data_IF_564437794862
#
_entry.id   IF_564437794862
#
_cell.length_a   1.000
_cell.length_b   1.000
_cell.length_c   1.000
_cell.angle_alpha   90.00
_cell.angle_beta   90.00
_cell.angle_gamma   90.00
#
_symmetry.space_group_name_H-M   'P 1'
#
loop_
_entity.id
_entity.type
_entity.pdbx_description
1 polymer ?
#
# COMPACT_ATOMS: atom_id res chain seq x y z
N UNK A 1 12.58 18.69 9.08
CA UNK A 1 13.46 18.69 10.37
C UNK A 1 13.84 17.32 10.46
N UNK A 2 12.90 15.87 10.72
CA UNK A 2 13.41 14.89 11.06
C UNK A 2 14.43 14.45 10.24
N UNK A 3 14.05 14.52 8.94
CA UNK A 3 15.14 14.14 7.74
C UNK A 3 16.94 14.83 8.41
N UNK A 4 16.71 15.80 8.57
CA UNK A 4 17.90 16.75 8.85
C UNK A 4 18.41 16.10 10.00
N UNK A 5 17.66 15.83 10.83
CA UNK A 5 18.51 15.27 12.39
C UNK A 5 18.89 14.05 11.73
N UNK A 6 18.15 12.89 11.23
CA UNK A 6 18.68 11.75 10.67
C UNK A 6 19.74 11.64 10.29
N UNK A 7 19.76 12.42 9.08
CA UNK A 7 21.13 12.85 8.14
C UNK A 7 22.74 13.03 9.09
N UNK A 8 22.38 13.68 10.51
CA UNK A 8 23.46 13.96 11.22
C UNK A 8 23.47 12.71 12.22
N UNK A 9 22.58 11.61 12.34
CA UNK A 9 22.49 10.48 13.28
C UNK A 9 23.56 9.29 12.33
N UNK A 10 23.18 9.75 10.73
CA UNK A 10 24.20 9.27 10.51
C UNK A 10 25.19 9.18 9.57
N UNK A 11 25.77 10.27 9.84
CA UNK A 11 27.16 10.72 9.38
C UNK A 11 28.05 9.75 10.27
N UNK A 12 27.91 9.47 11.20
CA UNK A 12 28.56 8.16 12.28
C UNK A 12 29.18 7.16 11.85
N UNK A 13 28.43 6.33 10.95
CA UNK A 13 28.60 5.54 9.60
C UNK A 13 29.78 6.06 8.57
N UNK A 14 30.27 4.74 8.39
CA UNK A 14 31.61 4.99 7.72
C UNK A 14 31.16 4.92 5.59
N UNK A 15 29.44 4.33 5.63
CA UNK A 15 29.02 4.51 4.24
C UNK A 15 28.17 5.95 3.88
N UNK A 16 27.94 6.00 2.49
CA UNK A 16 26.93 6.92 2.13
C UNK A 16 25.92 6.72 2.33
N UNK A 17 25.22 7.65 2.48
CA UNK A 17 23.73 6.97 2.96
C UNK A 17 23.12 8.24 1.97
N UNK A 18 21.74 7.72 1.20
CA UNK A 18 20.89 8.49 0.23
C UNK A 18 19.43 8.40 0.65
N UNK A 19 18.60 9.21 0.17
CA UNK A 19 17.71 9.36 1.03
C UNK A 19 16.53 9.28 -0.53
N UNK A 20 16.17 8.35 -0.57
CA UNK A 20 15.08 8.31 -1.99
C UNK A 20 13.97 9.24 -2.10
N UNK A 21 13.67 9.59 -3.02
CA UNK A 21 12.95 10.50 -2.94
C UNK A 21 11.75 10.17 -4.38
N UNK A 22 10.79 10.00 -4.61
CA UNK A 22 10.18 9.96 -5.92
C UNK A 22 10.21 11.05 -7.26
N UNK A 23 10.36 10.27 -7.76
CA UNK A 23 10.92 10.89 -9.48
C UNK A 23 9.44 11.22 -10.36
N UNK A 24 9.80 12.30 -11.33
CA UNK A 24 9.03 11.79 -12.42
C UNK A 24 8.83 10.83 -13.32
N UNK A 25 10.11 10.27 -13.47
CA UNK A 25 10.20 8.91 -14.07
C UNK A 25 11.51 8.07 -13.57
N UNK A 26 11.45 7.18 -13.04
CA UNK A 26 12.77 6.29 -12.82
C UNK A 26 12.53 4.89 -13.82
N UNK A 27 13.51 4.53 -14.21
CA UNK A 27 13.60 3.38 -15.34
C UNK A 27 12.18 3.30 -16.04
N UNK A 28 11.54 2.43 -16.18
CA UNK A 28 10.12 1.98 -16.92
C UNK A 28 9.13 2.26 -16.00
N UNK A 29 9.24 2.95 -14.80
CA UNK A 29 7.87 3.36 -14.09
C UNK A 29 7.85 5.15 -14.26
N UNK A 30 6.89 5.61 -14.37
CA UNK A 30 6.39 6.81 -14.82
C UNK A 30 5.54 7.18 -13.03
N UNK A 31 5.68 8.41 -13.08
CA UNK A 31 4.86 9.05 -11.84
C UNK A 31 3.41 9.79 -12.45
N UNK A 32 2.44 9.57 -11.97
CA UNK A 32 1.18 9.91 -12.50
C UNK A 32 0.74 11.08 -11.80
N UNK A 33 1.34 11.56 -10.42
CA UNK A 33 0.77 12.63 -9.48
C UNK A 33 1.03 14.47 -10.67
N UNK A 34 0.55 15.07 -10.00
CA UNK A 34 0.32 16.38 -10.50
C UNK A 34 2.05 16.94 -10.15
N UNK A 35 2.19 16.55 -8.56
CA UNK A 35 3.40 16.87 -8.31
C UNK A 35 4.22 15.86 -8.07
N UNK A 36 4.80 15.24 -8.52
CA UNK A 36 5.75 13.75 -8.13
C UNK A 36 6.28 13.81 -6.75
N UNK A 37 6.95 14.94 -6.68
CA UNK A 37 7.68 14.99 -4.81
C UNK A 37 6.67 14.69 -3.87
N UNK A 38 5.22 14.93 -3.70
CA UNK A 38 4.10 14.80 -2.90
C UNK A 38 4.19 13.22 -2.96
N UNK A 39 4.26 12.40 -3.69
CA UNK A 39 3.92 11.01 -3.45
C UNK A 39 4.54 10.43 -2.45
N UNK A 40 4.57 9.63 -1.41
CA UNK A 40 4.81 9.25 -0.66
C UNK A 40 6.11 7.92 -0.82
N UNK A 41 7.11 7.77 -0.29
CA UNK A 41 8.68 7.17 -1.25
C UNK A 41 8.36 5.92 -0.74
N UNK A 42 7.27 5.34 0.47
CA UNK A 42 7.14 4.10 0.44
C UNK A 42 6.35 3.25 -0.74
N UNK A 43 5.21 4.23 -1.29
CA UNK A 43 4.58 3.62 -2.31
C UNK A 43 4.89 4.02 -3.82
N UNK A 44 5.78 4.70 -4.02
CA UNK A 44 6.87 4.93 -4.94
C UNK A 44 7.87 3.95 -4.80
N UNK A 45 8.36 3.49 -3.80
CA UNK A 45 9.31 2.04 -4.16
C UNK A 45 8.39 0.83 -4.18
N UNK A 46 7.14 0.58 -3.75
CA UNK A 46 6.21 -0.21 -3.87
C UNK A 46 6.30 -0.43 -5.84
N UNK A 47 5.46 0.55 -6.13
CA UNK A 47 5.24 0.36 -7.19
C UNK A 47 6.60 0.20 -8.09
N UNK A 48 7.57 0.59 -7.73
CA UNK A 48 9.34 0.26 -8.81
C UNK A 48 9.49 -1.78 -8.50
N UNK A 49 8.97 -1.94 -7.31
CA UNK A 49 9.55 -2.95 -6.95
C UNK A 49 8.29 -4.27 -8.14
N UNK A 50 7.11 -3.83 -8.07
CA UNK A 50 5.99 -4.43 -8.91
C UNK A 50 6.33 -4.24 -10.49
N UNK A 51 6.75 -3.36 -10.45
CA UNK A 51 7.00 -3.01 -12.17
C UNK A 51 7.85 -3.86 -12.48
N UNK A 52 9.23 -4.07 -12.04
CA UNK A 52 10.13 -5.10 -12.03
C UNK A 52 9.95 -6.71 -12.20
N UNK A 53 8.99 -6.78 -11.24
CA UNK A 53 9.26 -8.13 -11.44
C UNK A 53 7.85 -8.89 -12.06
N UNK A 54 6.76 -8.19 -12.21
CA UNK A 54 5.09 -8.34 -13.33
C UNK A 54 5.25 -7.39 -14.41
N UNK A 55 4.87 -8.28 -15.55
CA UNK A 55 4.02 -7.47 -16.42
C UNK A 55 2.77 -7.11 -16.75
N UNK A 56 2.10 -6.71 -15.91
CA UNK A 56 0.65 -6.33 -15.51
C UNK A 56 0.39 -5.43 -15.26
N UNK A 57 -0.96 -4.93 -14.95
CA UNK A 57 -1.22 -3.93 -14.39
C UNK A 57 -1.91 -4.15 -12.82
N UNK A 58 -1.47 -3.24 -11.75
CA UNK A 58 -1.18 -3.90 -10.83
C UNK A 58 -2.65 -3.38 -9.59
N UNK A 59 -2.92 -3.39 -8.45
CA UNK A 59 -3.51 -2.78 -7.59
C UNK A 59 -2.25 -3.56 -6.29
N UNK A 60 -1.57 -2.60 -5.98
CA UNK A 60 -0.87 -2.66 -4.83
C UNK A 60 -1.07 -2.12 -3.36
N UNK A 61 -1.31 -2.59 -2.21
CA UNK A 61 -1.92 -2.56 -1.26
C UNK A 61 -0.69 -2.95 -0.19
N UNK A 62 -0.97 -1.76 0.80
CA UNK A 62 -0.02 -2.10 1.68
C UNK A 62 -0.95 -1.88 3.03
N UNK A 63 -0.84 -2.14 3.81
CA UNK A 63 -1.75 -2.60 5.15
C UNK A 63 -0.49 -2.55 6.51
N UNK A 64 -0.73 -1.56 7.02
CA UNK A 64 0.82 -1.08 7.79
C UNK A 64 -0.49 -0.13 8.79
N UNK A 65 0.20 1.27 9.52
CA UNK A 65 0.51 1.86 10.01
C UNK A 65 -0.82 2.75 9.32
N UNK A 66 -0.39 3.10 8.42
CA UNK A 66 -1.84 3.45 7.15
C UNK A 66 -2.02 2.24 6.41
N UNK A 67 -2.91 2.18 5.75
CA UNK A 67 -3.14 1.66 3.96
C UNK A 67 -3.38 2.56 3.20
N UNK A 68 -2.53 1.84 2.38
CA UNK A 68 -2.58 2.57 1.11
C UNK A 68 -2.74 1.71 -0.20
N UNK A 69 -3.69 1.96 -1.13
CA UNK A 69 -4.29 0.73 -2.45
C UNK A 69 -4.06 2.37 -3.09
N UNK A 70 -3.03 1.41 -4.41
CA UNK A 70 -2.52 2.05 -5.42
C UNK A 70 -2.71 1.14 -6.89
N UNK A 71 -2.91 2.33 -7.67
CA UNK A 71 -2.90 1.52 -9.21
C UNK A 71 -2.02 1.52 -10.03
N UNK A 72 -1.33 0.69 -10.60
CA UNK A 72 -0.26 1.19 -11.12
C UNK A 72 -0.68 -0.17 -12.88
N UNK A 73 -0.97 1.31 -13.57
CA UNK A 73 -1.17 0.59 -15.36
C UNK A 73 0.21 0.21 -15.95
N UNK A 74 0.07 -0.81 -17.15
CA UNK A 74 1.35 -1.28 -17.94
C UNK A 74 0.77 -0.90 -19.64
N UNK A 75 1.37 -0.09 -19.98
CA UNK A 75 1.63 -0.36 -21.33
C UNK A 75 2.37 -1.18 -21.65
N UNK A 76 2.00 -2.08 -22.39
CA UNK A 76 2.44 -3.82 -22.84
C UNK A 76 3.71 -3.21 -24.18
N UNK A 77 2.95 -1.77 -25.10
CA UNK A 77 3.97 -1.53 -26.40
C UNK A 77 5.31 -1.19 -25.88
N UNK A 78 5.56 -0.34 -24.79
CA UNK A 78 6.49 0.50 -24.36
C UNK A 78 6.90 0.17 -23.76
N UNK A 79 6.58 -0.86 -22.67
CA UNK A 79 7.33 -2.21 -21.40
C UNK A 79 7.22 -0.49 -20.81
N UNK A 80 6.28 -0.07 -20.68
CA UNK A 80 6.47 1.22 -19.45
C UNK A 80 5.05 1.07 -18.59
N UNK A 81 5.10 1.16 -17.34
CA UNK A 81 4.51 1.63 -15.91
C UNK A 81 4.03 3.21 -16.13
N UNK A 82 2.70 3.23 -15.24
CA UNK A 82 2.34 4.57 -14.38
C UNK A 82 1.60 4.26 -13.38
N UNK A 83 2.48 4.66 -12.50
CA UNK A 83 1.65 4.97 -10.77
C UNK A 83 0.40 6.20 -11.06
N UNK A 84 -0.83 5.24 -11.45
CA UNK A 84 -2.20 6.20 -11.70
C UNK A 84 -2.21 6.99 -10.13
N UNK A 85 -2.12 6.11 -8.71
CA UNK A 85 -2.29 7.04 -7.47
C UNK A 85 -3.15 6.07 -7.25
N UNK A 86 -4.39 6.44 -6.15
CA UNK A 86 -4.72 5.36 -5.15
C UNK A 86 -5.33 6.35 -3.72
N UNK A 87 -5.28 5.36 -2.72
CA UNK A 87 -6.27 5.81 -1.65
C UNK A 87 -5.62 5.90 -0.34
N UNK A 88 -5.34 6.41 0.63
CA UNK A 88 -4.56 6.41 1.88
C UNK A 88 -6.54 6.60 2.61
N UNK A 89 -5.92 5.49 3.93
CA UNK A 89 -6.74 5.09 4.70
C UNK A 89 -6.15 5.07 6.38
N UNK A 90 -6.50 5.21 7.29
CA UNK A 90 -6.04 4.88 8.42
C UNK A 90 -5.62 3.28 8.89
N UNK A 91 -4.94 2.94 9.57
CA UNK A 91 -4.37 1.31 9.38
C UNK A 91 -5.70 0.86 10.60
N UNK A 92 -5.49 -0.07 11.07
CA UNK A 92 -6.10 -0.50 11.86
C UNK A 92 -6.39 -0.38 13.47
N UNK A 93 -4.94 0.06 13.81
CA UNK A 93 -4.52 0.51 14.96
C UNK A 93 -5.09 2.03 14.82
N UNK A 94 -4.27 2.84 14.25
CA UNK A 94 -4.85 4.25 14.17
C UNK A 94 -6.50 4.39 13.94
N UNK A 95 -7.02 3.52 13.62
CA UNK A 95 -8.74 3.42 13.46
C UNK A 95 -9.08 3.47 15.23
N UNK A 96 -8.57 2.34 16.32
CA UNK A 96 -9.37 2.27 16.78
C UNK A 96 -9.03 2.77 17.90
N UNK A 97 -7.32 3.48 17.69
CA UNK A 97 -6.82 4.79 18.87
C UNK A 97 -7.83 5.55 18.40
N UNK A 98 -8.32 6.35 17.82
CA UNK A 98 -8.76 7.44 17.11
C UNK A 98 -10.12 7.50 17.70
N UNK A 99 -10.83 5.86 17.29
CA UNK A 99 -12.44 6.09 18.24
C UNK A 99 -12.01 5.93 19.70
N UNK A 100 -11.21 5.67 20.52
CA UNK A 100 -11.07 5.52 21.56
C UNK A 100 -10.84 6.89 22.22
N UNK A 101 -9.97 7.49 21.56
CA UNK A 101 -9.60 9.20 21.74
C UNK A 101 -10.59 10.23 21.54
N UNK A 102 -11.17 9.71 20.92
CA UNK A 102 -12.55 10.88 20.36
C UNK A 102 -14.20 10.51 20.88
N UNK A 103 -14.07 9.66 21.63
CA UNK A 103 -15.66 8.76 21.86
C UNK A 103 -15.61 8.52 23.61
N UNK A 104 -16.46 8.84 23.87
CA UNK A 104 -17.08 8.86 25.75
C UNK A 104 -16.54 7.47 26.43
N UNK A 105 -16.98 6.58 25.72
CA UNK A 105 -17.20 5.21 26.28
C UNK A 105 -16.37 3.82 25.45
N UNK A 106 -15.89 3.91 23.92
CA UNK A 106 -15.24 3.54 23.62
C UNK A 106 -13.64 3.28 24.00
N UNK A 107 -13.10 2.27 24.65
CA UNK A 107 -12.06 1.82 25.15
C UNK A 107 -11.24 0.89 24.21
N UNK A 108 -10.40 0.73 23.92
CA UNK A 108 -9.62 -0.35 22.95
C UNK A 108 -9.71 -1.66 23.35
N UNK A 109 -10.60 -1.95 22.17
CA UNK A 109 -10.71 -3.40 22.45
C UNK A 109 -10.12 -3.97 21.43
N UNK A 110 -9.92 -5.79 21.45
CA UNK A 110 -9.59 -6.44 20.84
C UNK A 110 -10.86 -7.22 20.06
N UNK A 111 -11.09 -7.23 18.80
CA UNK A 111 -12.54 -7.82 18.36
C UNK A 111 -11.96 -8.45 16.75
N UNK A 112 -12.97 -9.27 16.75
CA UNK A 112 -12.93 -10.49 15.33
C UNK A 112 -13.77 -10.15 14.49
N UNK A 113 -13.25 -10.21 12.97
CA UNK A 113 -13.88 -9.66 12.04
C UNK A 113 -15.49 -10.73 12.02
N UNK A 114 -16.49 -9.87 11.84
CA UNK A 114 -18.05 -10.91 12.58
C UNK A 114 -19.14 -10.09 11.53
N UNK A 115 -19.80 -10.67 10.31
CA UNK A 115 -21.04 -9.91 9.58
C UNK A 115 -22.13 -10.87 9.80
N UNK A 116 -23.31 -10.14 10.56
CA UNK A 116 -23.01 -8.85 11.15
C UNK A 116 -22.41 -8.61 12.41
N UNK A 117 -22.43 -7.96 12.83
CA UNK A 117 -21.52 -7.70 14.37
C UNK A 117 -22.57 -7.52 15.44
N UNK A 118 -22.09 -7.91 16.53
CA UNK A 118 -23.31 -7.68 17.35
C UNK A 118 -22.79 -7.39 18.94
N UNK A 119 -21.53 -6.78 18.52
CA UNK A 119 -20.68 -6.01 19.79
C UNK A 119 -19.77 -4.69 18.83
N UNK A 120 -19.42 -3.84 20.03
CA UNK A 120 -18.77 -2.61 19.46
C UNK A 120 -17.41 -3.20 18.50
N UNK A 121 -16.33 -3.88 19.35
CA UNK A 121 -15.19 -4.28 19.11
C UNK A 121 -15.00 -5.29 17.92
N UNK A 122 -15.99 -6.22 17.63
CA UNK A 122 -16.47 -6.94 16.25
C UNK A 122 -16.83 -5.47 15.29
N UNK A 123 -17.53 -4.55 15.45
CA UNK A 123 -17.74 -3.95 14.22
C UNK A 123 -17.04 -2.82 14.32
N UNK A 124 -15.89 -2.41 14.99
CA UNK A 124 -14.65 -1.69 14.97
C UNK A 124 -13.96 -2.56 13.45
N UNK A 125 -14.24 -3.65 14.40
CA UNK A 125 -12.56 -5.04 13.65
C UNK A 125 -12.85 -5.06 12.24
N UNK A 126 -14.68 -5.18 11.85
CA UNK A 126 -15.00 -5.79 10.79
C UNK A 126 -15.33 -4.14 9.44
N UNK A 127 -15.94 -3.24 10.42
CA UNK A 127 -15.73 -1.95 9.45
C UNK A 127 -14.25 -1.85 8.84
N UNK A 128 -13.14 -2.06 9.72
CA UNK A 128 -11.62 -1.58 9.07
C UNK A 128 -11.77 -2.80 7.58
N UNK A 129 -11.65 -3.75 8.07
CA UNK A 129 -11.74 -4.63 6.74
C UNK A 129 -13.08 -4.65 6.00
N UNK A 130 -14.18 -4.20 6.24
CA UNK A 130 -14.77 -4.08 4.61
C UNK A 130 -14.23 -2.57 4.05
N UNK A 131 -13.69 -1.82 4.98
CA UNK A 131 -13.54 -0.30 4.10
C UNK A 131 -11.80 -0.80 3.14
N UNK A 132 -11.53 -1.66 3.95
CA UNK A 132 -9.77 -1.73 3.01
C UNK A 132 -10.63 -2.60 1.90
N UNK A 133 -11.28 -3.75 1.97
CA UNK A 133 -12.01 -4.85 0.88
C UNK A 133 -12.59 -3.55 -0.11
N UNK A 134 -13.14 -3.21 0.39
CA UNK A 134 -14.52 -2.09 -0.69
C UNK A 134 -13.52 -1.53 -1.60
N UNK A 135 -12.39 -0.37 -1.05
CA UNK A 135 -11.63 -0.04 -1.59
C UNK A 135 -10.70 -0.75 -2.50
N UNK A 136 -10.15 -1.71 -2.23
CA UNK A 136 -9.74 -3.02 -2.85
C UNK A 136 -10.22 -3.21 -4.54
N UNK A 137 -11.50 -3.41 -3.97
CA UNK A 137 -13.08 -3.68 -5.58
C UNK A 137 -12.61 -2.70 -6.04
N UNK A 138 -13.20 -1.47 -5.65
CA UNK A 138 -13.00 -0.52 -6.27
C UNK A 138 -11.94 -0.55 -7.62
N UNK A 139 -10.63 -0.41 -6.67
CA UNK A 139 -9.35 0.00 -7.84
C UNK A 139 -9.28 -1.10 -8.51
N UNK A 140 -10.01 -2.31 -8.53
CA UNK A 140 -9.32 -3.50 -9.40
C UNK A 140 -10.84 -3.48 -10.04
N UNK A 141 -11.83 -3.36 -9.85
CA UNK A 141 -12.47 -3.03 -10.98
C UNK A 141 -12.14 -1.61 -11.79
N UNK A 142 -11.75 -0.81 -11.71
CA UNK A 142 -11.26 0.65 -12.53
C UNK A 142 -10.12 0.15 -13.67
N UNK A 143 -8.96 -1.00 -12.67
CA UNK A 143 -7.95 -1.53 -13.34
C UNK A 143 -8.42 -2.68 -14.99
N UNK A 144 -9.23 -3.63 -14.20
CA UNK A 144 -10.33 -4.34 -15.31
C UNK A 144 -11.16 -3.59 -15.68
N UNK A 145 -11.26 -2.57 -16.18
CA UNK A 145 -12.27 -1.76 -17.02
C UNK A 145 -10.79 -1.21 -18.28
N UNK A 146 -9.63 -1.31 -17.96
CA UNK A 146 -8.27 -0.98 -18.93
C UNK A 146 -8.08 -2.20 -19.24
N UNK A 147 -7.78 -3.89 -18.49
CA UNK A 147 -7.44 -4.61 -18.88
C UNK A 147 -8.03 -5.73 -18.12
N UNK A 148 -7.88 -7.13 -19.06
CA UNK A 148 -8.17 -8.28 -18.37
C UNK A 148 -6.92 -9.00 -17.31
N UNK A 149 -5.83 -8.45 -17.73
CA UNK A 149 -4.73 -8.71 -16.95
C UNK A 149 -4.31 -8.11 -15.85
N UNK A 150 -4.67 -8.48 -14.41
CA UNK A 150 -4.64 -7.56 -13.72
C UNK A 150 -4.54 -8.27 -12.27
N UNK A 151 -3.24 -8.00 -11.60
CA UNK A 151 -2.83 -8.97 -10.31
C UNK A 151 -3.24 -7.62 -8.89
N UNK A 152 -3.53 -7.96 -7.57
CA UNK A 152 -3.94 -8.03 -6.36
C UNK A 152 -2.72 -8.01 -5.45
N UNK A 153 -1.32 -7.38 -5.23
CA UNK A 153 -0.64 -7.10 -4.13
C UNK A 153 -0.52 -6.81 -3.21
N UNK A 154 -0.92 -7.89 -1.99
CA UNK A 154 -0.97 -7.13 -0.37
C UNK A 154 0.57 -7.41 -0.48
N UNK A 155 0.60 -6.20 1.08
CA UNK A 155 2.18 -6.50 1.85
C UNK A 155 1.62 -5.54 2.94
N UNK A 156 2.43 -5.84 3.66
CA UNK A 156 2.39 -4.67 5.22
C UNK A 156 1.94 -5.83 6.71
N UNK A 157 1.72 -5.63 7.42
CA UNK A 157 1.84 -6.73 8.71
C UNK A 157 0.81 -6.78 8.90
N UNK A 158 -0.64 -6.02 8.24
CA UNK A 158 -1.92 -6.98 8.38
C UNK A 158 -2.52 -6.95 7.04
N UNK A 159 -1.59 -7.59 6.25
CA UNK A 159 -2.26 -8.08 4.72
C UNK A 159 -2.98 -9.42 5.00
N UNK A 160 -2.46 -10.59 5.47
CA UNK A 160 -2.88 -11.62 5.75
C UNK A 160 -4.45 -11.50 6.32
N UNK A 161 -4.35 -10.84 7.60
CA UNK A 161 -5.61 -10.59 7.91
C UNK A 161 -6.93 -10.12 6.76
N UNK A 162 -5.79 -9.44 5.59
CA UNK A 162 -7.13 -8.89 4.67
C UNK A 162 -7.27 -10.01 3.49
N UNK A 163 -6.22 -10.51 3.27
CA UNK A 163 -6.26 -11.57 3.09
C UNK A 163 -7.30 -13.28 2.92
N UNK A 164 -7.40 -12.97 4.30
CA UNK A 164 -8.38 -14.19 4.64
C UNK A 164 -9.97 -13.85 4.88
N UNK A 165 -10.65 -12.38 4.61
CA UNK A 165 -11.50 -11.56 4.30
C UNK A 165 -11.93 -11.66 2.95
N UNK A 166 -10.96 -11.80 2.02
CA UNK A 166 -11.26 -11.43 0.85
C UNK A 166 -12.11 -12.58 0.01
N UNK A 167 -13.14 -11.62 -1.00
CA UNK A 167 -13.78 -12.48 -2.03
C UNK A 167 -13.29 -13.88 -2.28
N UNK A 168 -14.02 -14.52 -2.72
CA UNK A 168 -13.20 -15.93 -3.99
C UNK A 168 -13.01 -15.39 -4.85
N UNK A 169 -13.90 -14.42 -5.18
CA UNK A 169 -13.95 -13.80 -6.81
C UNK A 169 -12.45 -13.33 -7.01
N UNK A 170 -12.29 -12.64 -5.84
CA UNK A 170 -10.69 -11.49 -6.08
C UNK A 170 -9.54 -12.60 -5.53
N UNK A 171 -9.76 -13.41 -5.10
CA UNK A 171 -8.38 -14.08 -4.20
C UNK A 171 -7.81 -14.74 -5.26
N UNK A 172 -7.88 -15.38 -6.59
CA UNK A 172 -7.16 -15.74 -7.63
C UNK A 172 -6.39 -14.64 -8.62
N UNK A 173 -6.88 -13.45 -7.74
CA UNK A 173 -5.82 -12.21 -8.55
C UNK A 173 -4.94 -11.57 -7.75
N UNK A 174 -4.39 -12.51 -6.26
CA UNK A 174 -4.07 -12.20 -4.90
C UNK A 174 -2.67 -12.73 -5.12
N UNK A 175 -1.79 -11.46 -4.75
CA UNK A 175 -0.26 -12.26 -4.32
C UNK A 175 0.35 -11.84 -2.78
N UNK A 176 0.83 -12.22 -1.66
CA UNK A 176 1.00 -11.48 -0.72
C UNK A 176 2.57 -11.59 -1.36
N UNK A 177 3.28 -10.05 -0.51
CA UNK A 177 4.57 -9.53 -0.81
C UNK A 177 5.11 -9.06 0.38
N UNK A 178 5.81 -9.63 1.26
CA UNK A 178 6.57 -9.23 2.28
C UNK A 178 7.46 -7.62 2.46
N UNK A 179 8.00 -7.50 1.41
CA UNK A 179 9.28 -6.82 1.56
C UNK A 179 9.22 -5.88 0.71
N UNK A 180 8.17 -5.18 -0.22
CA UNK A 180 8.33 -4.57 -1.67
C UNK A 180 8.89 -3.30 -1.40
N UNK A 181 9.29 -2.61 -0.39
CA UNK A 181 9.72 -1.57 -0.02
C UNK A 181 11.52 -2.08 -0.04
N UNK A 182 11.90 -2.77 0.15
CA UNK A 182 13.29 -3.14 0.53
C UNK A 182 13.43 -3.99 -0.53
N UNK A 183 13.00 -4.95 -1.79
CA UNK A 183 13.54 -4.82 -2.97
C UNK A 183 13.47 -4.06 -3.81
N UNK A 184 12.57 -2.81 -3.64
CA UNK A 184 12.85 -2.30 -4.00
C UNK A 184 14.35 -1.05 -3.72
N UNK A 185 14.72 -0.92 -2.71
CA UNK A 185 15.95 -0.20 -2.11
C UNK A 185 16.80 -1.06 -2.87
N UNK A 186 17.05 -2.17 -2.84
CA UNK A 186 17.91 -2.89 -3.32
C UNK A 186 18.07 -2.82 -5.15
N UNK A 187 16.79 -2.39 -5.88
CA UNK A 187 17.22 -2.25 -7.16
C UNK A 187 17.71 -0.96 -7.69
N UNK A 188 17.15 0.13 -5.99
CA UNK A 188 18.21 1.52 -6.16
C UNK A 188 19.83 1.12 -6.04
N UNK A 189 20.11 0.39 -5.17
CA UNK A 189 21.48 0.35 -4.46
C UNK A 189 22.44 -0.19 -5.90
N UNK A 190 21.40 -1.04 -6.63
CA UNK A 190 22.36 -2.54 -7.57
C UNK A 190 22.46 -1.56 -9.27
N UNK A 191 22.46 -0.05 -9.16
CA UNK A 191 22.80 1.12 -10.36
C UNK A 191 23.24 1.75 -10.04
#
# INVERSE_FOLDING_TARGET
EKEAILKIKLKKFSCPVEFIKPQKKYKYLLNGYKEPSTLGADRWLSALSVSHHIKKYAVIVSVGTAVTIDYVSFDQKNNQYTFEGGVILPGLHLTKNALANNTADLKSFEGVVQMPSINTANAIESGFVLSVLGNIKSLFDIACSESQDVEIILSGGDAELIDQHMDKSLKKYVSIKKDLVLESLFIFASN
#
